data_IF_651196825811
#
_entry.id   IF_651196825811
#
_cell.length_a   1.000
_cell.length_b   1.000
_cell.length_c   1.000
_cell.angle_alpha   90.00
_cell.angle_beta   90.00
_cell.angle_gamma   90.00
#
_symmetry.space_group_name_H-M   'P 1'
#
loop_
_entity.id
_entity.type
_entity.pdbx_description
1 polymer ?
#
# COMPACT_ATOMS: atom_id res chain seq x y z
N UNK A 1 7.04 -2.54 -4.13
CA UNK A 1 6.09 -1.70 -3.48
C UNK A 1 6.35 -1.73 -2.67
N UNK A 2 5.96 -2.25 -1.60
CA UNK A 2 6.08 -1.85 0.24
C UNK A 2 7.54 -0.92 0.60
N UNK A 3 8.89 -1.27 0.12
CA UNK A 3 9.91 -0.49 0.37
C UNK A 3 9.39 1.24 -0.12
N UNK A 4 8.62 1.20 -1.33
CA UNK A 4 8.48 2.82 -1.79
C UNK A 4 7.45 3.38 -1.37
N UNK A 5 6.48 2.43 -0.87
CA UNK A 5 5.52 3.03 -0.53
C UNK A 5 5.80 2.92 1.31
N UNK A 6 6.64 2.61 2.03
CA UNK A 6 7.58 2.92 2.92
C UNK A 6 8.29 4.30 2.77
N UNK A 7 8.49 4.32 1.90
CA UNK A 7 10.02 5.80 1.56
C UNK A 7 8.95 7.19 1.33
N UNK A 8 7.96 7.22 0.63
CA UNK A 8 6.78 7.76 0.11
C UNK A 8 6.30 8.57 1.66
N UNK A 9 5.68 7.31 2.22
CA UNK A 9 5.00 7.85 3.39
C UNK A 9 6.28 8.45 4.71
N UNK A 10 7.03 8.26 4.79
CA UNK A 10 8.20 8.90 5.85
C UNK A 10 8.12 10.14 5.07
N UNK A 11 8.41 10.50 3.82
CA UNK A 11 8.39 11.87 3.72
C UNK A 11 7.46 12.42 3.33
N UNK A 12 6.34 12.23 3.36
CA UNK A 12 4.75 12.75 3.65
C UNK A 12 4.64 12.95 5.44
N UNK A 13 5.59 12.22 6.26
CA UNK A 13 4.88 12.31 7.65
C UNK A 13 4.82 13.86 8.06
N UNK A 14 5.83 14.78 7.40
CA UNK A 14 5.83 15.98 8.56
C UNK A 14 4.73 16.38 7.72
N UNK A 15 4.50 16.67 6.83
CA UNK A 15 3.16 16.96 5.98
C UNK A 15 1.73 17.14 6.73
N UNK A 16 1.68 15.72 7.18
CA UNK A 16 0.95 14.65 7.98
C UNK A 16 0.49 15.25 9.33
N UNK A 17 1.25 15.78 10.09
CA UNK A 17 1.42 16.78 11.62
C UNK A 17 0.62 17.87 11.08
N UNK A 18 -0.27 18.07 11.52
CA UNK A 18 -1.06 19.56 11.68
C UNK A 18 -0.16 20.29 13.18
N UNK A 19 0.92 20.48 13.10
CA UNK A 19 1.70 21.51 13.58
C UNK A 19 1.60 22.85 13.11
N UNK A 20 1.31 24.38 13.68
CA UNK A 20 1.26 25.41 13.15
C UNK A 20 2.22 25.92 12.39
N UNK A 21 2.11 25.80 11.12
CA UNK A 21 3.81 25.94 10.63
C UNK A 21 4.10 24.26 9.94
N UNK A 22 3.39 23.33 9.61
CA UNK A 22 3.89 22.87 8.38
C UNK A 22 4.82 23.01 7.65
N UNK A 23 6.22 22.11 7.64
CA UNK A 23 7.43 22.57 6.38
C UNK A 23 6.91 21.90 5.01
N UNK A 24 5.77 21.57 4.96
CA UNK A 24 5.28 20.92 3.43
C UNK A 24 4.95 22.08 2.78
N UNK A 25 5.34 23.26 2.87
CA UNK A 25 4.93 24.50 1.90
C UNK A 25 6.05 24.31 1.12
N UNK A 26 7.12 24.36 1.53
CA UNK A 26 8.39 23.65 0.17
C UNK A 26 8.11 22.62 -0.64
N UNK A 27 7.79 22.86 -1.55
CA UNK A 27 7.66 22.05 -3.06
C UNK A 27 6.50 21.07 -2.47
N UNK A 28 5.58 21.36 -2.02
CA UNK A 28 4.03 20.63 -1.74
C UNK A 28 4.06 20.05 -3.17
N UNK A 29 3.49 21.04 -3.98
CA UNK A 29 3.64 20.54 -5.36
C UNK A 29 3.98 19.61 -6.09
N UNK A 30 5.04 20.00 -5.84
CA UNK A 30 6.51 18.76 -6.41
C UNK A 30 6.18 17.45 -5.96
N UNK A 31 6.16 17.43 -4.51
CA UNK A 31 6.01 16.26 -3.97
C UNK A 31 4.87 15.36 -4.18
N UNK A 32 3.94 16.44 -4.34
CA UNK A 32 2.55 15.58 -4.43
C UNK A 32 2.17 14.98 -6.07
N UNK A 33 2.57 15.76 -7.24
CA UNK A 33 2.63 15.35 -8.07
C UNK A 33 3.62 14.19 -8.40
N UNK A 34 5.00 13.74 -7.39
CA UNK A 34 5.31 13.07 -7.87
C UNK A 34 5.12 11.51 -7.08
N UNK A 35 4.07 11.87 -6.53
CA UNK A 35 3.19 10.65 -5.38
C UNK A 35 1.86 10.38 -6.14
N UNK A 36 1.45 10.93 -6.77
CA UNK A 36 -0.10 11.07 -7.79
C UNK A 36 1.06 10.27 -9.31
N UNK A 37 2.34 10.40 -9.98
CA UNK A 37 3.04 9.89 -10.95
C UNK A 37 3.18 8.24 -10.37
N UNK A 38 3.42 8.08 -9.19
CA UNK A 38 4.12 6.90 -8.69
C UNK A 38 2.65 5.55 -8.58
N UNK A 39 1.58 6.64 -7.76
CA UNK A 39 0.09 6.01 -7.65
C UNK A 39 0.09 5.03 -9.21
N UNK A 40 -0.06 6.08 -10.01
CA UNK A 40 -0.80 5.83 -11.18
C UNK A 40 0.07 4.86 -12.43
N UNK A 41 1.51 5.05 -11.81
CA UNK A 41 2.42 3.84 -12.74
C UNK A 41 2.25 2.32 -11.59
N UNK A 42 1.93 2.90 -10.02
CA UNK A 42 1.49 1.59 -9.52
C UNK A 42 0.47 0.86 -10.34
N UNK A 43 -0.93 1.69 -10.59
CA UNK A 43 -2.15 1.03 -10.54
C UNK A 43 -1.97 0.43 -11.88
N UNK A 44 -1.50 1.10 -12.85
CA UNK A 44 -1.11 0.62 -14.65
C UNK A 44 -0.05 -0.82 -14.02
N UNK A 45 0.81 -1.45 -13.52
CA UNK A 45 1.82 -1.97 -13.01
C UNK A 45 0.89 -2.99 -12.55
N UNK A 46 -0.26 -3.04 -11.73
CA UNK A 46 -1.30 -3.76 -10.79
C UNK A 46 -2.04 -4.38 -11.52
N UNK A 47 -2.68 -3.75 -12.77
CA UNK A 47 -3.54 -4.24 -13.88
C UNK A 47 -3.33 -5.24 -14.65
N UNK A 48 -2.18 -5.09 -14.90
CA UNK A 48 -1.02 -5.65 -15.99
C UNK A 48 -1.08 -7.43 -15.15
N UNK A 49 -0.66 -7.49 -13.85
CA UNK A 49 -0.51 -8.28 -12.79
C UNK A 49 -1.64 -9.17 -13.05
N UNK A 50 -2.71 -8.14 -12.41
CA UNK A 50 -4.24 -8.57 -12.52
C UNK A 50 -4.48 -9.74 -13.83
N UNK A 51 -4.12 -9.39 -14.90
CA UNK A 51 -4.73 -9.20 -16.07
C UNK A 51 -3.83 -11.16 -16.04
N UNK A 52 -2.93 -10.98 -15.80
CA UNK A 52 -1.50 -12.12 -15.97
C UNK A 52 -2.07 -13.10 -15.10
N UNK A 53 -2.63 -12.59 -14.48
CA UNK A 53 -3.16 -13.76 -13.07
C UNK A 53 -4.14 -14.40 -13.66
N UNK A 54 -5.32 -13.62 -14.38
CA UNK A 54 -6.36 -14.15 -14.49
C UNK A 54 -6.45 -15.16 -15.31
N UNK A 55 -5.85 -14.73 -16.75
CA UNK A 55 -5.66 -14.99 -17.60
C UNK A 55 -4.81 -16.90 -17.34
N UNK A 56 -4.06 -16.90 -16.08
CA UNK A 56 -3.17 -18.18 -15.52
C UNK A 56 -4.00 -19.19 -14.15
N UNK A 57 -5.29 -18.21 -13.90
CA UNK A 57 -6.03 -19.10 -12.50
C UNK A 57 -6.66 -20.21 -13.21
N UNK A 58 -6.77 -21.55 -12.48
CA UNK A 58 -7.08 -22.45 -13.17
C UNK A 58 -8.49 -22.40 -12.76
N UNK A 59 -9.76 -22.76 -13.46
CA UNK A 59 -11.21 -22.18 -13.95
C UNK A 59 -11.77 -22.41 -12.41
N UNK A 60 -11.27 -23.56 -11.63
CA UNK A 60 -11.89 -24.11 -10.24
C UNK A 60 -11.06 -23.77 -9.18
N UNK A 61 -10.10 -22.80 -9.51
CA UNK A 61 -9.79 -22.34 -8.21
C UNK A 61 -10.23 -21.10 -7.38
N UNK A 62 -10.28 -21.74 -5.74
CA UNK A 62 -10.95 -20.90 -5.28
C UNK A 62 -9.76 -19.31 -4.75
N UNK A 63 -8.85 -19.53 -5.07
CA UNK A 63 -7.55 -18.68 -5.24
C UNK A 63 -7.90 -17.49 -6.12
N UNK A 64 -8.66 -16.76 -5.60
CA UNK A 64 -8.85 -15.33 -5.96
C UNK A 64 -7.55 -14.25 -5.90
N UNK A 65 -7.02 -13.27 -6.51
CA UNK A 65 -6.13 -12.31 -6.17
C UNK A 65 -5.96 -11.75 -5.02
N UNK A 66 -6.72 -11.64 -4.47
CA UNK A 66 -7.42 -10.85 -2.96
C UNK A 66 -6.37 -12.12 -1.69
N UNK A 67 -7.32 -13.15 -2.01
CA UNK A 67 -6.36 -14.52 -1.11
C UNK A 67 -4.99 -14.45 -1.42
N UNK A 68 -4.13 -14.66 -1.78
CA UNK A 68 -3.05 -14.82 -2.59
C UNK A 68 -2.14 -13.06 -1.65
N UNK A 69 -2.70 -12.19 -2.08
CA UNK A 69 -2.03 -11.11 -1.66
C UNK A 69 -2.01 -11.03 0.16
N UNK A 70 -3.42 -11.66 0.22
CA UNK A 70 -3.22 -11.77 1.91
C UNK A 70 -2.26 -12.50 2.48
N UNK A 71 -2.20 -13.67 1.86
CA UNK A 71 -1.11 -14.71 2.19
C UNK A 71 0.36 -14.47 1.82
N UNK A 72 0.88 -13.18 0.95
CA UNK A 72 1.91 -12.82 1.12
C UNK A 72 1.85 -12.06 2.30
N UNK A 73 1.06 -10.93 2.38
CA UNK A 73 1.29 -9.84 3.37
C UNK A 73 2.08 -10.94 4.69
N UNK A 74 1.09 -11.82 5.19
CA UNK A 74 1.07 -12.65 5.96
C UNK A 74 2.14 -13.44 6.12
N UNK A 75 2.45 -14.05 5.18
CA UNK A 75 3.83 -14.77 5.25
C UNK A 75 5.12 -13.73 5.49
N UNK A 76 5.12 -12.39 5.01
CA UNK A 76 6.11 -11.36 4.98
C UNK A 76 5.78 -10.70 6.52
N UNK A 77 4.79 -10.62 7.14
CA UNK A 77 4.66 -10.30 8.30
C UNK A 77 5.61 -11.42 9.42
N UNK A 78 6.22 -10.76 10.36
CA UNK A 78 6.45 -9.57 10.80
C UNK A 78 7.80 -8.54 9.92
N UNK A 79 7.96 -8.96 8.60
CA UNK A 79 9.59 -8.64 7.98
C UNK A 79 9.02 -7.02 7.99
N UNK A 80 10.43 -6.83 7.69
CA UNK A 80 10.45 -4.93 8.37
C UNK A 80 9.45 -4.25 7.02
N UNK A 81 9.50 -4.18 6.47
CA UNK A 81 8.58 -3.68 5.37
C UNK A 81 6.88 -3.63 5.41
N UNK A 82 6.59 -4.73 5.37
CA UNK A 82 4.97 -4.93 6.34
C UNK A 82 4.98 -4.35 7.54
N UNK A 83 5.61 -4.74 8.34
CA UNK A 83 5.01 -3.84 9.38
C UNK A 83 5.50 -2.37 9.72
N UNK A 84 6.83 -1.87 8.70
CA UNK A 84 6.50 -0.76 8.54
C UNK A 84 5.53 -0.05 7.55
N UNK A 85 5.08 -0.33 7.06
CA UNK A 85 3.73 -0.27 6.05
C UNK A 85 2.37 -0.05 7.13
N UNK A 86 2.43 -0.86 7.80
CA UNK A 86 1.23 -1.27 8.32
C UNK A 86 1.02 -0.33 9.71
N UNK A 87 1.99 0.44 10.51
CA UNK A 87 1.77 1.26 11.17
C UNK A 87 0.97 2.33 11.24
N UNK A 88 0.23 3.06 12.43
CA UNK A 88 0.28 2.62 13.76
C UNK A 88 0.04 1.35 14.05
N UNK A 89 -1.05 0.77 12.89
CA UNK A 89 -1.44 -0.53 13.10
C UNK A 89 -0.73 -1.83 13.76
N UNK A 90 -1.53 -2.50 15.00
CA UNK A 90 -1.02 -3.53 15.79
C UNK A 90 -1.33 -4.82 14.68
N UNK A 91 -0.73 -5.18 13.61
CA UNK A 91 -1.27 -5.67 12.86
C UNK A 91 -1.84 -5.96 11.95
N UNK A 92 -1.70 -7.13 10.69
CA UNK A 92 -2.81 -7.29 9.54
C UNK A 92 -4.33 -7.00 9.76
N UNK A 93 -4.40 -7.59 10.54
CA UNK A 93 -5.90 -7.46 10.87
C UNK A 93 -6.37 -5.89 11.28
N UNK A 94 -5.90 -5.31 12.29
CA UNK A 94 -6.52 -3.87 12.43
C UNK A 94 -5.83 -2.80 11.53
N UNK A 95 -5.20 -3.39 10.42
CA UNK A 95 -4.60 -2.50 9.31
C UNK A 95 -5.69 -2.56 8.55
N UNK A 96 -6.39 -3.71 8.07
CA UNK A 96 -7.69 -3.98 6.90
C UNK A 96 -8.48 -3.27 7.69
N UNK A 97 -8.69 -3.28 8.99
CA UNK A 97 -10.50 -2.78 9.15
C UNK A 97 -9.91 -1.40 9.07
N UNK A 98 -8.71 -0.73 9.61
CA UNK A 98 -8.43 0.86 9.51
C UNK A 98 -8.31 0.94 7.74
N UNK A 99 -8.46 0.36 7.06
CA UNK A 99 -8.56 0.28 5.79
C UNK A 99 -9.96 0.25 5.46
N UNK A 100 -10.85 0.08 6.25
CA UNK A 100 -12.52 -0.05 5.35
C UNK A 100 -12.54 -1.34 4.99
N UNK A 101 -11.75 -2.59 4.78
CA UNK A 101 -11.66 -3.76 3.88
C UNK A 101 -12.41 -5.03 5.06
N UNK A 102 -13.23 -4.64 6.23
CA UNK A 102 -13.66 -5.80 7.05
C UNK A 102 -14.39 -6.49 6.33
N UNK A 103 -14.21 -7.32 6.40
CA UNK A 103 -14.75 -8.98 5.47
C UNK A 103 -16.61 -9.15 6.16
N UNK A 104 -17.16 -8.70 5.14
CA UNK A 104 -18.37 -9.31 5.57
C UNK A 104 -17.96 -10.57 4.72
#
# INVERSE_FOLDING_TARGET
FLEDYNKIRKKLKPCMNNSDGSPCIDNYKKKYQCVLQWISRKEEEWKKIKEHYEKQKPKNGDNNMKSLVTDILSGLYPQTDVNKAIKPCKGLTKFESFCGLNRT
#
